data_IF_949505660822
#
_entry.id   IF_949505660822
#
_cell.length_a   1.000
_cell.length_b   1.000
_cell.length_c   1.000
_cell.angle_alpha   90.00
_cell.angle_beta   90.00
_cell.angle_gamma   90.00
#
_symmetry.space_group_name_H-M   'P 1'
#
loop_
_entity.id
_entity.type
_entity.pdbx_description
1 polymer ?
#
# COMPACT_ATOMS: atom_id res chain seq x y z
N UNK A 1 -29.73 31.73 6.82
CA UNK A 1 -28.49 32.23 7.47
C UNK A 1 -27.27 31.98 7.21
N UNK A 2 -26.19 32.59 7.57
CA UNK A 2 -24.97 32.41 6.44
C UNK A 2 -23.96 31.07 7.55
N UNK A 3 -22.82 31.44 6.47
CA UNK A 3 -21.61 30.11 6.90
C UNK A 3 -21.03 30.67 8.19
N UNK A 4 -20.49 30.10 9.31
CA UNK A 4 -19.24 31.24 10.57
C UNK A 4 -18.66 31.70 10.06
N UNK A 5 -17.79 32.10 10.82
CA UNK A 5 -16.62 32.83 10.09
C UNK A 5 -15.16 31.36 9.89
N UNK A 6 -14.18 31.60 8.69
CA UNK A 6 -13.38 30.55 8.43
C UNK A 6 -12.85 29.52 9.16
N UNK A 7 -12.31 30.67 10.41
CA UNK A 7 -11.45 29.95 11.37
C UNK A 7 -12.49 28.77 12.16
N UNK A 8 -13.89 29.23 12.73
CA UNK A 8 -14.91 28.48 13.03
C UNK A 8 -15.36 27.05 12.03
N UNK A 9 -15.58 27.53 10.96
CA UNK A 9 -15.50 26.30 10.18
C UNK A 9 -14.60 25.05 10.13
N UNK A 10 -12.79 25.80 10.16
CA UNK A 10 -12.10 24.82 9.63
C UNK A 10 -12.20 24.16 11.52
N UNK A 11 -12.65 24.84 12.48
CA UNK A 11 -12.17 24.10 13.75
C UNK A 11 -13.34 23.21 14.28
N UNK A 12 -14.77 23.31 13.86
CA UNK A 12 -15.69 22.13 13.61
C UNK A 12 -15.22 21.31 12.77
N UNK A 13 -14.02 20.98 11.90
CA UNK A 13 -14.24 20.08 11.14
C UNK A 13 -13.28 19.44 11.64
N UNK A 14 -12.50 19.55 12.45
CA UNK A 14 -11.39 19.21 12.63
C UNK A 14 -11.68 18.75 14.17
N UNK A 15 -12.59 19.09 14.82
CA UNK A 15 -13.17 18.83 15.88
C UNK A 15 -13.81 17.32 15.83
N UNK A 16 -14.96 17.22 14.39
CA UNK A 16 -15.32 16.33 14.15
C UNK A 16 -14.57 15.06 13.63
N UNK A 17 -13.61 15.56 12.87
CA UNK A 17 -12.34 14.40 12.14
C UNK A 17 -11.52 13.79 13.85
N UNK A 18 -11.52 14.88 14.82
CA UNK A 18 -10.88 14.06 15.85
C UNK A 18 -11.76 12.87 16.82
N UNK A 19 -12.73 13.45 16.89
CA UNK A 19 -13.85 12.42 17.25
C UNK A 19 -13.83 11.08 16.64
N UNK A 20 -13.73 10.74 15.61
CA UNK A 20 -13.87 9.31 14.33
C UNK A 20 -15.31 9.02 14.83
N UNK A 21 -16.31 9.80 15.50
CA UNK A 21 -17.57 9.14 15.05
C UNK A 21 -18.31 9.47 14.11
N UNK A 22 -18.97 8.25 13.66
CA UNK A 22 -20.16 8.35 12.25
C UNK A 22 -20.71 9.46 11.70
N UNK A 23 -21.53 9.55 13.36
CA UNK A 23 -22.67 11.04 12.72
C UNK A 23 -21.65 11.78 12.84
N UNK A 24 -21.01 12.64 13.44
CA UNK A 24 -19.82 13.81 13.58
C UNK A 24 -19.27 14.15 12.39
N UNK A 25 -18.69 12.71 11.64
CA UNK A 25 -18.06 12.52 10.14
C UNK A 25 -19.07 12.58 9.21
N UNK A 26 -19.84 12.55 9.21
CA UNK A 26 -21.49 12.76 8.14
C UNK A 26 -21.48 14.16 8.13
N UNK A 27 -21.70 15.04 9.42
CA UNK A 27 -22.24 16.33 9.67
C UNK A 27 -21.21 16.82 8.92
N UNK A 28 -19.91 16.54 8.85
CA UNK A 28 -18.57 17.23 8.53
C UNK A 28 -18.63 17.43 7.29
N UNK A 29 -18.96 16.27 6.58
CA UNK A 29 -19.16 16.32 5.17
C UNK A 29 -19.96 16.66 4.64
N UNK A 30 -21.05 16.75 5.06
CA UNK A 30 -22.50 17.46 4.29
C UNK A 30 -21.52 19.20 4.64
N UNK A 31 -21.29 19.62 5.86
CA UNK A 31 -20.96 20.77 5.82
C UNK A 31 -19.86 21.20 4.68
N UNK A 32 -19.02 20.56 4.21
CA UNK A 32 -18.27 20.30 2.97
C UNK A 32 -18.76 20.97 1.55
N UNK A 33 -19.99 19.23 1.76
CA UNK A 33 -20.75 19.80 0.02
C UNK A 33 -21.32 20.75 0.36
N UNK A 34 -22.39 21.13 1.37
CA UNK A 34 -22.94 22.65 1.10
C UNK A 34 -22.13 23.58 1.05
N UNK A 35 -21.01 24.01 1.36
CA UNK A 35 -20.12 24.96 0.97
C UNK A 35 -19.61 24.98 -0.55
N UNK A 36 -19.42 23.76 -0.64
CA UNK A 36 -18.84 23.77 -2.62
C UNK A 36 -20.18 23.91 -3.11
N UNK A 37 -21.70 23.66 -2.81
CA UNK A 37 -22.62 24.04 -3.41
C UNK A 37 -23.52 25.09 -3.54
N UNK A 38 -22.93 26.10 -2.29
CA UNK A 38 -23.57 27.95 -2.34
C UNK A 38 -21.67 28.29 -2.63
N UNK A 39 -20.92 27.73 -3.15
CA UNK A 39 -19.76 28.65 -4.01
C UNK A 39 -19.13 29.26 -3.10
N UNK A 40 -19.14 28.40 -1.46
CA UNK A 40 -18.23 29.17 -0.36
C UNK A 40 -16.74 28.05 -0.26
N UNK A 41 -16.36 27.49 -1.23
CA UNK A 41 -15.31 26.80 -0.71
C UNK A 41 -14.44 27.53 -0.31
N UNK A 42 -13.74 28.54 -0.22
CA UNK A 42 -12.83 29.54 0.31
C UNK A 42 -13.45 29.87 1.88
N UNK A 43 -13.90 29.24 2.33
CA UNK A 43 -14.22 29.22 3.70
C UNK A 43 -13.24 27.75 4.13
N UNK A 44 -13.29 26.76 3.49
CA UNK A 44 -12.48 25.80 3.68
C UNK A 44 -11.25 25.61 3.70
N UNK A 45 -9.92 25.06 4.72
CA UNK A 45 -8.69 24.93 4.26
C UNK A 45 -8.17 23.75 4.12
N UNK A 46 -6.99 23.74 3.11
CA UNK A 46 -6.58 22.09 3.04
C UNK A 46 -6.28 21.51 4.04
N UNK A 47 -5.82 21.43 4.95
CA UNK A 47 -5.10 21.13 6.21
C UNK A 47 -6.37 20.37 6.76
N UNK A 48 -7.59 21.04 7.32
CA UNK A 48 -8.89 20.62 7.55
C UNK A 48 -9.50 19.64 6.94
N UNK A 49 -9.62 20.10 5.60
CA UNK A 49 -9.64 18.86 4.69
C UNK A 49 -9.69 17.75 4.57
N UNK A 50 -8.12 17.88 3.81
CA UNK A 50 -7.09 16.62 4.24
C UNK A 50 -7.35 15.03 5.56
N UNK A 51 -7.11 16.22 6.88
CA UNK A 51 -7.47 15.18 8.29
C UNK A 51 -9.14 14.81 8.14
N UNK A 52 -9.71 15.58 7.85
CA UNK A 52 -11.78 14.97 7.85
C UNK A 52 -11.86 14.09 6.88
N UNK A 53 -11.03 13.65 5.41
CA UNK A 53 -10.62 13.22 4.91
C UNK A 53 -10.04 11.39 4.87
N UNK A 54 -9.19 11.73 6.02
CA UNK A 54 -8.49 10.44 6.55
C UNK A 54 -9.53 9.75 7.85
N UNK A 55 -10.02 11.16 8.62
CA UNK A 55 -10.63 10.11 9.67
C UNK A 55 -12.29 10.06 8.72
N UNK A 56 -12.66 10.17 7.82
CA UNK A 56 -13.97 9.47 6.95
C UNK A 56 -13.11 8.11 6.68
N UNK A 57 -12.08 7.70 6.35
CA UNK A 57 -11.52 6.73 5.70
C UNK A 57 -11.27 5.86 6.83
N UNK A 58 -10.58 6.09 8.02
CA UNK A 58 -10.61 5.50 9.13
C UNK A 58 -12.00 4.76 9.51
N UNK A 59 -13.02 5.40 9.56
CA UNK A 59 -14.44 4.86 9.82
C UNK A 59 -15.03 3.83 8.93
N UNK A 60 -14.33 3.96 7.91
CA UNK A 60 -14.78 3.19 6.49
C UNK A 60 -15.56 3.48 5.39
N UNK A 61 -16.09 4.79 5.45
CA UNK A 61 -16.57 6.05 4.92
C UNK A 61 -16.08 6.60 3.45
N UNK A 62 -15.33 5.34 2.38
CA UNK A 62 -14.79 5.59 1.75
C UNK A 62 -15.74 6.78 0.24
N UNK A 63 -16.68 6.42 0.11
CA UNK A 63 -17.13 7.70 -0.77
C UNK A 63 -16.82 9.35 -0.54
N UNK A 64 -17.44 9.22 0.85
CA UNK A 64 -17.00 10.91 1.63
C UNK A 64 -15.59 11.10 1.66
N UNK A 65 -15.09 9.95 1.75
CA UNK A 65 -12.92 10.50 1.82
C UNK A 65 -12.70 10.57 0.32
N UNK A 66 -13.53 10.04 -0.43
CA UNK A 66 -13.08 10.01 -1.98
C UNK A 66 -12.92 11.25 -2.47
N UNK A 67 -14.56 11.87 -2.39
CA UNK A 67 -14.75 13.07 -2.62
C UNK A 67 -14.57 14.36 -2.15
N UNK A 68 -14.02 14.14 -0.96
CA UNK A 68 -13.01 15.23 -0.58
C UNK A 68 -11.73 15.50 -1.08
N UNK A 69 -11.29 14.52 -0.87
CA UNK A 69 -9.53 14.59 -2.07
C UNK A 69 -10.28 14.79 -3.57
N UNK A 70 -11.14 14.12 -4.21
CA UNK A 70 -11.55 15.36 -5.28
C UNK A 70 -11.68 16.56 -5.64
N UNK A 71 -12.16 17.33 -4.70
CA UNK A 71 -12.39 18.76 -4.26
C UNK A 71 -11.75 19.25 -4.27
N UNK A 72 -10.30 18.72 -3.89
CA UNK A 72 -9.28 19.60 -3.23
C UNK A 72 -8.15 19.85 -4.35
N UNK A 73 -8.56 18.81 -5.04
CA UNK A 73 -7.23 18.44 -6.48
C UNK A 73 -8.37 19.83 -7.77
N UNK A 74 -9.71 19.57 -7.56
CA UNK A 74 -10.43 20.25 -8.25
C UNK A 74 -10.45 22.07 -8.16
N UNK A 75 -10.29 22.02 -6.72
CA UNK A 75 -9.55 23.60 -6.58
C UNK A 75 -8.25 24.01 -6.12
N UNK A 76 -7.63 23.16 -6.75
CA UNK A 76 -5.64 22.80 -6.79
C UNK A 76 -5.37 22.84 -5.41
N UNK A 77 -5.82 22.88 -4.97
CA UNK A 77 -5.58 22.65 -3.17
C UNK A 77 -4.52 21.04 -3.01
N UNK A 78 -3.53 20.89 -4.19
CA UNK A 78 -3.20 19.29 -3.76
C UNK A 78 -2.22 18.88 -3.23
N UNK A 79 -3.04 18.12 -2.14
CA UNK A 79 -2.65 17.34 -0.82
C UNK A 79 -1.04 16.58 -1.21
N UNK A 80 -0.23 16.57 -0.05
CA UNK A 80 1.26 15.42 -0.21
C UNK A 80 0.73 14.02 -0.65
N UNK A 81 1.68 13.48 -1.44
CA UNK A 81 1.00 12.05 -1.47
C UNK A 81 1.24 11.08 -0.34
N UNK A 82 2.16 11.72 0.49
CA UNK A 82 1.85 10.71 1.90
C UNK A 82 0.94 10.32 2.86
N UNK A 83 0.06 11.50 2.50
CA UNK A 83 -0.98 12.40 3.17
C UNK A 83 -2.26 11.17 2.55
N UNK A 84 -2.92 11.47 0.84
CA UNK A 84 -3.58 11.35 0.57
C UNK A 84 -3.54 9.48 0.30
N UNK A 85 -2.23 9.23 0.26
CA UNK A 85 -1.90 7.47 0.38
C UNK A 85 -2.24 7.04 1.52
N UNK A 86 -2.39 7.63 2.61
CA UNK A 86 -2.88 7.09 3.73
C UNK A 86 -4.00 7.19 3.89
N UNK A 87 -5.15 7.90 3.61
CA UNK A 87 -6.40 7.74 3.54
C UNK A 87 -6.22 6.53 2.09
N UNK A 88 -5.89 6.24 1.27
CA UNK A 88 -6.27 5.53 0.59
C UNK A 88 -6.04 3.98 0.62
N UNK A 89 -5.33 3.99 2.32
CA UNK A 89 -4.25 3.14 2.32
C UNK A 89 -5.88 2.29 3.50
N UNK A 90 -6.27 3.61 4.25
CA UNK A 90 -7.39 2.96 4.89
C UNK A 90 -8.75 2.65 3.76
N UNK A 91 -8.97 3.22 3.00
CA UNK A 91 -10.11 2.84 2.23
C UNK A 91 -9.99 1.45 1.85
N UNK A 92 -8.49 1.13 1.25
CA UNK A 92 -8.47 0.07 1.02
C UNK A 92 -8.57 -1.33 1.87
N UNK A 93 -9.05 -1.17 2.88
CA UNK A 93 -9.46 -2.29 3.66
C UNK A 93 -11.06 -2.85 4.13
N UNK A 94 -11.41 -2.37 2.63
CA UNK A 94 -12.85 -2.59 2.20
C UNK A 94 -12.93 -2.40 0.48
N UNK A 95 -13.67 -3.23 0.23
CA UNK A 95 -14.25 -3.96 -1.28
C UNK A 95 -14.34 -2.61 -2.13
N UNK A 96 -15.24 -1.78 -1.17
CA UNK A 96 -15.80 -0.36 -2.34
C UNK A 96 -15.00 0.39 -2.09
N UNK A 97 -14.00 0.40 -1.35
CA UNK A 97 -12.81 1.44 -1.00
C UNK A 97 -11.70 0.96 -1.98
N UNK A 98 -11.38 0.14 -1.56
CA UNK A 98 -10.46 -0.18 -2.46
C UNK A 98 -10.69 0.05 -3.96
N UNK A 99 -11.85 -0.46 -4.85
CA UNK A 99 -12.02 0.21 -5.91
C UNK A 99 -12.14 2.04 -6.21
N UNK A 100 -12.54 2.58 -5.38
CA UNK A 100 -12.39 3.99 -5.03
C UNK A 100 -10.44 4.68 -5.21
N UNK A 101 -9.88 3.72 -4.21
CA UNK A 101 -8.23 4.17 -3.90
C UNK A 101 -8.21 3.93 -5.83
N UNK A 102 -8.26 2.49 -6.41
CA UNK A 102 -7.62 2.31 -7.66
C UNK A 102 -8.05 3.49 -8.60
N UNK A 103 -9.27 4.21 -8.61
CA UNK A 103 -10.02 5.47 -8.96
C UNK A 103 -8.98 6.56 -8.74
N UNK A 104 -8.56 7.03 -7.80
CA UNK A 104 -8.00 7.87 -7.34
C UNK A 104 -6.35 8.34 -7.70
N UNK A 105 -5.63 6.59 -7.94
CA UNK A 105 -4.95 7.16 -7.98
C UNK A 105 -4.71 7.35 -9.54
N UNK A 106 -5.56 6.65 -10.82
CA UNK A 106 -5.85 6.86 -12.16
C UNK A 106 -5.93 8.76 -12.33
N UNK A 107 -6.98 8.57 -11.68
CA UNK A 107 -7.21 9.98 -11.66
C UNK A 107 -6.13 11.31 -11.44
N UNK A 108 -5.44 11.22 -10.47
CA UNK A 108 -4.58 11.75 -9.63
C UNK A 108 -3.29 11.70 -10.85
N UNK A 109 -2.98 10.28 -11.13
CA UNK A 109 -1.69 10.05 -11.86
C UNK A 109 -2.09 11.03 -13.46
N UNK A 110 -3.17 10.81 -13.97
CA UNK A 110 -3.90 11.58 -15.50
C UNK A 110 -2.80 12.56 -15.58
N UNK A 111 -3.24 13.37 -13.98
CA UNK A 111 -2.31 14.71 -14.23
C UNK A 111 -0.75 14.92 -14.35
N UNK A 112 -0.20 13.75 -13.96
CA UNK A 112 1.65 13.48 -14.38
C UNK A 112 1.70 12.59 -16.10
N UNK A 113 0.76 12.05 -16.31
CA UNK A 113 1.05 11.62 -18.03
C UNK A 113 1.97 11.94 -18.66
N UNK A 114 2.59 11.16 -18.66
CA UNK A 114 3.58 11.33 -20.14
C UNK A 114 4.96 12.78 -19.89
N UNK A 115 4.91 13.09 -18.82
CA UNK A 115 5.99 13.92 -18.16
C UNK A 115 5.51 14.95 -18.27
N UNK A 116 4.14 15.61 -18.92
CA UNK A 116 3.50 16.56 -18.90
C UNK A 116 4.07 17.98 -17.81
N UNK A 117 4.11 17.72 -16.42
CA UNK A 117 4.77 18.29 -15.65
C UNK A 117 6.04 18.95 -16.07
N UNK A 118 6.81 19.51 -16.02
CA UNK A 118 8.26 20.11 -15.83
C UNK A 118 8.43 19.92 -14.28
N UNK A 119 9.34 19.13 -13.71
CA UNK A 119 9.55 19.33 -12.15
C UNK A 119 10.24 20.64 -12.44
N UNK A 120 11.58 21.33 -12.98
CA UNK A 120 12.09 22.30 -12.73
C UNK A 120 11.10 23.72 -12.67
N UNK A 121 10.00 23.59 -13.05
CA UNK A 121 9.24 24.95 -12.90
C UNK A 121 9.35 25.34 -11.33
N UNK A 122 9.48 26.18 -10.32
CA UNK A 122 9.22 25.83 -9.02
C UNK A 122 7.54 26.52 -8.62
N UNK A 123 6.61 26.68 -9.80
CA UNK A 123 5.41 26.80 -9.53
C UNK A 123 4.53 25.36 -9.66
N UNK A 124 5.28 24.45 -9.89
CA UNK A 124 4.86 23.11 -10.00
C UNK A 124 5.14 22.50 -8.65
N UNK A 125 5.37 22.64 -8.18
CA UNK A 125 5.94 22.22 -6.82
C UNK A 125 4.88 21.49 -5.55
N UNK A 126 3.75 22.17 -5.63
CA UNK A 126 2.78 21.64 -5.14
C UNK A 126 1.69 20.79 -5.56
N UNK A 127 1.76 20.67 -7.03
CA UNK A 127 1.02 19.59 -7.87
C UNK A 127 2.14 18.69 -7.87
N UNK A 128 3.51 18.55 -8.43
CA UNK A 128 4.70 17.55 -7.90
C UNK A 128 4.62 17.07 -6.36
N UNK A 129 4.15 17.54 -5.42
CA UNK A 129 3.87 16.87 -4.29
C UNK A 129 2.86 15.78 -4.34
N UNK A 130 2.23 15.85 -5.08
CA UNK A 130 0.99 15.30 -4.99
C UNK A 130 1.22 13.94 -6.22
N UNK A 131 2.22 13.88 -7.13
CA UNK A 131 2.58 12.42 -7.95
C UNK A 131 2.27 11.26 -7.17
N UNK A 132 1.68 10.33 -7.42
CA UNK A 132 1.68 8.88 -7.37
C UNK A 132 3.19 8.47 -7.18
N UNK A 133 3.46 7.65 -6.04
CA UNK A 133 4.42 7.20 -5.90
C UNK A 133 4.25 5.29 -5.84
N UNK A 134 5.43 4.71 -5.54
CA UNK A 134 5.22 3.67 -5.08
C UNK A 134 4.35 2.63 -4.12
N UNK A 135 4.95 3.32 -3.22
CA UNK A 135 3.99 3.05 -1.68
C UNK A 135 2.23 3.25 -1.91
N UNK A 136 2.23 4.46 -2.92
CA UNK A 136 0.45 4.59 -3.13
C UNK A 136 -0.19 3.43 -4.30
N UNK A 137 0.60 3.20 -5.30
CA UNK A 137 0.60 2.06 -6.38
C UNK A 137 0.45 0.92 -5.51
N UNK A 138 1.16 0.42 -4.88
CA UNK A 138 1.24 -0.88 -3.74
C UNK A 138 -0.11 -1.48 -3.27
N UNK A 139 -0.30 0.01 -2.55
CA UNK A 139 -1.49 0.15 -2.06
C UNK A 139 -3.39 -0.60 -2.88
N UNK A 140 -3.23 0.50 -3.63
CA UNK A 140 -4.41 0.34 -4.49
C UNK A 140 -4.03 -0.80 -5.33
N UNK A 141 -2.90 -1.23 -5.75
CA UNK A 141 -3.06 -2.85 -6.30
C UNK A 141 -2.73 -3.41 -5.46
N UNK A 142 -2.37 -3.45 -3.96
CA UNK A 142 -2.90 -4.80 -2.74
C UNK A 142 -4.10 -4.99 -2.77
N UNK A 143 -4.94 -3.91 -2.43
CA UNK A 143 -6.36 -3.92 -2.53
C UNK A 143 -7.19 -4.61 -3.37
N UNK A 144 -6.59 -3.95 -5.00
CA UNK A 144 -7.47 -4.63 -6.37
C UNK A 144 -7.31 -6.00 -5.94
N UNK A 145 -6.19 -6.77 -5.71
CA UNK A 145 -5.83 -8.13 -5.34
C UNK A 145 -7.05 -8.75 -4.39
N UNK A 146 -7.03 -7.98 -3.43
CA UNK A 146 -7.65 -8.79 -1.81
C UNK A 146 -8.91 -9.18 -2.39
N UNK A 147 -10.23 -7.95 -3.46
CA UNK A 147 -10.93 -7.65 -3.42
C UNK A 147 -11.68 -8.05 -4.95
N UNK A 148 -10.92 -8.88 -5.69
CA UNK A 148 -10.77 -9.08 -6.93
C UNK A 148 -11.25 -8.05 -7.83
N UNK A 149 -10.62 -6.59 -7.76
CA UNK A 149 -11.27 -5.72 -9.12
C UNK A 149 -10.11 -5.86 -10.04
N UNK A 150 -9.41 -6.73 -10.72
CA UNK A 150 -8.13 -7.11 -11.34
C UNK A 150 -7.58 -6.20 -12.49
N UNK A 151 -9.23 -6.06 -13.21
CA UNK A 151 -9.00 -5.31 -14.67
C UNK A 151 -8.94 -3.43 -14.23
N UNK A 152 -9.24 -3.16 -12.88
CA UNK A 152 -8.84 -1.68 -12.50
C UNK A 152 -7.25 -1.70 -11.77
N UNK A 153 -7.03 -3.13 -11.64
CA UNK A 153 -5.81 -3.04 -11.20
C UNK A 153 -4.59 -3.10 -12.45
N UNK A 154 -5.38 -3.72 -13.88
CA UNK A 154 -4.13 -3.70 -15.14
C UNK A 154 -4.45 -2.65 -15.78
N UNK A 155 -5.46 -1.41 -15.76
CA UNK A 155 -5.54 0.06 -15.95
C UNK A 155 -4.36 0.88 -15.06
N UNK A 156 -4.65 0.27 -13.83
CA UNK A 156 -3.43 1.36 -12.83
C UNK A 156 -1.67 0.84 -12.98
N UNK A 157 -1.27 -0.87 -13.48
CA UNK A 157 -0.17 -1.29 -14.21
C UNK A 157 -0.16 -0.27 -15.71
N UNK A 158 -0.52 -0.18 -16.65
CA UNK A 158 -0.04 0.56 -17.51
C UNK A 158 -0.06 2.13 -17.54
N UNK A 159 -0.74 2.04 -16.09
CA UNK A 159 -0.51 3.54 -15.65
C UNK A 159 1.25 3.42 -15.40
N UNK A 160 1.31 2.94 -14.27
CA UNK A 160 2.99 2.77 -14.18
C UNK A 160 3.92 3.71 -14.84
N UNK A 161 4.01 3.27 -16.03
CA UNK A 161 5.53 3.79 -16.81
C UNK A 161 5.41 4.97 -17.01
N UNK A 162 3.65 5.47 -17.37
CA UNK A 162 3.49 6.82 -18.12
C UNK A 162 3.63 7.68 -16.95
N UNK A 163 3.52 7.61 -15.88
CA UNK A 163 4.06 8.44 -14.74
C UNK A 163 5.41 8.55 -14.39
N UNK A 164 5.87 7.24 -14.69
CA UNK A 164 7.79 7.19 -14.49
C UNK A 164 7.46 6.54 -13.14
N UNK A 165 6.98 5.89 -12.00
CA UNK A 165 7.50 5.47 -11.23
C UNK A 165 7.77 4.25 -11.34
N UNK A 166 9.36 3.55 -10.83
CA UNK A 166 9.93 3.07 -10.28
C UNK A 166 9.35 1.93 -9.48
N UNK A 167 9.07 0.48 -10.31
CA UNK A 167 8.46 -0.69 -9.55
C UNK A 167 9.47 -1.15 -8.30
N UNK A 168 9.47 -1.02 -7.43
CA UNK A 168 10.19 -1.90 -6.02
C UNK A 168 9.57 -3.30 -6.23
N UNK A 169 10.75 -3.82 -5.38
CA UNK A 169 9.92 -5.55 -4.91
C UNK A 169 8.33 -5.79 -4.96
N UNK A 170 8.70 -5.49 -3.99
CA UNK A 170 6.63 -5.39 -3.53
C UNK A 170 5.67 -5.23 -4.71
N UNK A 171 6.02 -4.19 -5.80
CA UNK A 171 5.30 -3.97 -6.69
C UNK A 171 5.30 -4.71 -7.71
N UNK A 172 6.67 -5.47 -7.70
CA UNK A 172 6.96 -6.96 -8.74
C UNK A 172 6.51 -7.85 -8.85
N UNK A 173 6.28 -8.33 -7.26
CA UNK A 173 5.73 -9.84 -6.79
C UNK A 173 4.12 -9.07 -6.97
N UNK A 174 3.49 -8.13 -6.88
CA UNK A 174 1.66 -8.31 -7.12
C UNK A 174 1.67 -7.70 -8.36
N UNK A 175 2.58 -7.10 -9.30
CA UNK A 175 2.09 -7.26 -10.74
C UNK A 175 2.25 -8.76 -11.46
N UNK A 176 2.77 -9.72 -10.50
CA UNK A 176 2.81 -11.30 -10.73
C UNK A 176 1.26 -11.66 -10.70
N UNK A 177 1.14 -10.83 -9.25
CA UNK A 177 -0.45 -12.01 -8.90
C UNK A 177 -1.49 -11.33 -10.25
N UNK A 178 -1.44 -10.18 -10.28
CA UNK A 178 -2.35 -9.72 -11.67
C UNK A 178 -2.30 -10.14 -12.45
N UNK A 179 -0.90 -10.14 -13.29
CA UNK A 179 -0.78 -11.07 -14.81
C UNK A 179 -1.40 -12.77 -14.54
N UNK A 180 -0.71 -13.10 -13.55
CA UNK A 180 -1.37 -14.15 -13.20
C UNK A 180 -2.80 -14.71 -12.99
N UNK A 181 -3.58 -14.21 -12.48
CA UNK A 181 -5.15 -13.69 -12.34
C UNK A 181 -5.87 -13.57 -13.39
N UNK A 182 -5.37 -12.55 -13.80
CA UNK A 182 -5.59 -12.18 -15.82
C UNK A 182 -5.20 -12.97 -16.95
N UNK A 183 -4.15 -14.01 -16.40
CA UNK A 183 -4.07 -14.75 -17.72
C UNK A 183 -2.59 -14.07 -18.36
N UNK A 184 -2.42 -13.14 -17.99
CA UNK A 184 -1.14 -12.30 -19.09
C UNK A 184 -0.09 -12.85 -18.78
N UNK A 185 0.00 -13.99 -19.73
CA UNK A 185 1.19 -15.12 -19.66
C UNK A 185 2.47 -14.30 -20.47
N UNK A 186 2.27 -13.62 -21.15
CA UNK A 186 3.62 -12.88 -21.91
C UNK A 186 4.32 -11.82 -20.99
N UNK A 187 3.22 -10.83 -20.27
CA UNK A 187 3.79 -9.98 -19.29
C UNK A 187 4.80 -10.47 -18.19
N UNK A 188 3.76 -11.76 -17.93
CA UNK A 188 4.25 -12.18 -16.64
C UNK A 188 5.54 -13.10 -16.67
N UNK A 189 5.93 -13.45 -18.05
CA UNK A 189 7.41 -13.90 -18.72
C UNK A 189 8.00 -12.68 -19.00
N UNK A 190 7.41 -11.77 -19.39
CA UNK A 190 8.63 -10.54 -19.71
C UNK A 190 9.24 -10.01 -17.78
N UNK A 191 8.07 -9.71 -17.33
CA UNK A 191 8.51 -9.63 -15.82
C UNK A 191 9.68 -10.73 -14.49
N UNK A 192 9.69 -12.29 -15.27
CA UNK A 192 9.97 -13.11 -15.26
C UNK A 192 11.41 -12.61 -15.63
N UNK A 193 11.97 -12.64 -16.91
CA UNK A 193 13.42 -11.95 -17.07
C UNK A 193 14.04 -10.73 -16.64
N UNK A 194 13.10 -9.79 -16.27
CA UNK A 194 13.26 -8.56 -15.51
C UNK A 194 13.96 -8.71 -13.62
N UNK A 195 13.39 -9.74 -13.32
CA UNK A 195 13.44 -10.37 -11.95
C UNK A 195 15.05 -11.13 -12.31
N UNK A 196 14.99 -12.16 -12.93
CA UNK A 196 15.94 -12.83 -13.28
C UNK A 196 17.10 -11.72 -13.53
N UNK A 197 17.14 -11.05 -14.06
CA UNK A 197 18.33 -10.27 -14.73
C UNK A 197 18.72 -8.96 -13.36
N UNK A 198 17.70 -8.35 -12.98
CA UNK A 198 18.05 -6.97 -12.49
C UNK A 198 17.69 -6.86 -10.75
N UNK A 199 16.61 -7.69 -10.42
CA UNK A 199 16.02 -7.90 -8.81
C UNK A 199 16.63 -9.20 -7.74
N UNK A 200 17.68 -7.79 -6.96
CA UNK A 200 17.43 -8.81 -5.73
C UNK A 200 16.38 -8.80 -4.84
N UNK A 201 15.69 -10.09 -5.31
CA UNK A 201 14.10 -10.23 -4.21
C UNK A 201 14.41 -10.74 -2.83
N UNK A 202 14.13 -10.93 -1.98
CA UNK A 202 14.19 -11.63 -0.52
C UNK A 202 13.83 -13.41 -0.71
N UNK A 203 13.74 -13.95 -0.18
CA UNK A 203 13.65 -15.23 -0.42
C UNK A 203 11.43 -15.89 0.04
N UNK A 204 11.19 -14.84 0.96
CA UNK A 204 9.65 -14.83 0.67
C UNK A 204 9.07 -14.17 -0.79
N UNK A 205 9.62 -13.17 -1.47
CA UNK A 205 9.17 -12.45 -2.46
C UNK A 205 9.68 -13.64 -3.86
N UNK A 206 10.74 -13.87 -3.80
CA UNK A 206 10.93 -15.09 -4.59
C UNK A 206 10.25 -15.89 -4.97
N UNK A 207 9.78 -16.51 -3.40
CA UNK A 207 8.49 -17.71 -3.54
C UNK A 207 7.27 -17.49 -3.97
N UNK A 208 7.06 -16.38 -3.64
CA UNK A 208 5.54 -15.78 -3.92
C UNK A 208 5.68 -15.51 -5.62
N UNK A 209 6.64 -14.79 -6.08
CA UNK A 209 6.41 -14.35 -7.56
C UNK A 209 6.44 -15.92 -8.44
N UNK A 210 7.48 -16.86 -8.05
CA UNK A 210 7.61 -18.43 -8.56
C UNK A 210 6.14 -19.25 -8.57
N UNK A 211 5.69 -18.95 -7.27
CA UNK A 211 4.36 -19.47 -7.06
C UNK A 211 3.37 -18.65 -8.17
N UNK A 212 3.18 -17.58 -8.76
CA UNK A 212 2.54 -16.99 -9.63
C UNK A 212 2.67 -17.58 -11.08
N UNK A 213 4.21 -17.62 -11.34
CA UNK A 213 4.45 -18.42 -12.49
C UNK A 213 3.97 -19.90 -11.96
N UNK A 214 4.29 -20.66 -11.18
CA UNK A 214 3.67 -22.09 -11.11
C UNK A 214 2.53 -22.20 -11.65
N UNK A 215 1.21 -21.20 -11.10
CA UNK A 215 -0.40 -21.36 -10.97
C UNK A 215 -0.70 -20.63 -12.13
N UNK A 216 0.31 -20.06 -12.72
CA UNK A 216 -0.50 -19.71 -14.77
C UNK A 216 0.11 -20.46 -15.75
N UNK A 217 1.34 -21.16 -15.55
CA UNK A 217 1.39 -22.64 -15.76
C UNK A 217 0.41 -24.19 -15.93
N UNK A 218 -0.13 -24.05 -14.41
CA UNK A 218 -1.36 -24.89 -14.61
C UNK A 218 -2.50 -24.73 -14.80
N UNK A 219 -2.96 -22.94 -14.79
CA UNK A 219 -4.09 -22.56 -15.44
C UNK A 219 -4.24 -22.49 -16.97
N UNK A 220 -3.18 -22.93 -17.51
CA UNK A 220 -2.83 -22.53 -19.26
C UNK A 220 -2.07 -24.56 -19.97
N UNK A 221 -2.55 -24.98 -18.54
CA UNK A 221 -2.18 -26.93 -19.17
C UNK A 221 -0.63 -27.11 -19.48
N UNK A 222 0.13 -25.96 -18.85
CA UNK A 222 1.84 -26.21 -19.61
C UNK A 222 2.50 -27.40 -18.63
N UNK A 223 1.99 -28.36 -18.71
CA UNK A 223 2.72 -29.11 -17.54
C UNK A 223 3.77 -29.19 -17.65
N UNK A 224 4.57 -28.97 -19.33
CA UNK A 224 6.13 -29.54 -19.01
C UNK A 224 6.79 -28.02 -18.88
N UNK A 225 6.21 -26.64 -18.73
CA UNK A 225 6.98 -25.60 -18.12
C UNK A 225 6.81 -25.90 -16.17
N UNK A 226 5.58 -25.97 -16.11
CA UNK A 226 5.21 -26.33 -14.86
C UNK A 226 6.40 -26.97 -13.92
N UNK A 227 6.62 -28.49 -14.49
CA UNK A 227 7.00 -29.54 -13.64
C UNK A 227 8.54 -29.13 -13.74
N UNK A 228 9.10 -28.27 -15.28
CA UNK A 228 10.47 -27.97 -15.00
C UNK A 228 10.82 -26.88 -14.10
N UNK A 229 9.89 -25.78 -13.85
CA UNK A 229 10.10 -25.35 -12.56
C UNK A 229 9.96 -25.39 -11.31
N UNK A 230 9.23 -26.40 -10.96
CA UNK A 230 9.42 -27.53 -9.70
C UNK A 230 10.28 -27.79 -9.39
N UNK A 231 11.49 -28.68 -10.35
CA UNK A 231 12.60 -29.05 -10.46
C UNK A 231 13.49 -28.15 -10.19
N UNK A 232 13.28 -27.06 -10.33
CA UNK A 232 14.35 -25.83 -10.66
C UNK A 232 14.08 -25.23 -9.12
N UNK A 233 13.08 -24.97 -8.87
CA UNK A 233 12.81 -24.62 -7.13
C UNK A 233 13.54 -25.64 -6.32
N UNK A 234 13.03 -26.56 -6.34
CA UNK A 234 13.37 -28.31 -5.66
C UNK A 234 14.79 -28.01 -5.63
N UNK A 235 15.40 -27.96 -6.32
CA UNK A 235 17.58 -27.26 -6.64
C UNK A 235 17.75 -26.80 -5.84
N UNK A 236 16.96 -25.08 -6.65
CA UNK A 236 17.89 -24.01 -5.25
C UNK A 236 16.94 -24.14 -3.59
N UNK A 237 16.20 -24.68 -3.02
CA UNK A 237 16.28 -25.33 -1.75
C UNK A 237 17.15 -26.04 -1.26
N UNK A 238 17.22 -27.03 -1.95
CA UNK A 238 18.40 -27.80 -1.76
C UNK A 238 20.01 -27.16 -1.67
N UNK A 239 20.26 -26.46 -2.58
CA UNK A 239 21.48 -25.78 -2.17
C UNK A 239 21.17 -24.54 -1.08
N UNK A 240 20.40 -23.72 -1.42
CA UNK A 240 20.27 -22.96 0.73
C UNK A 240 20.30 -23.53 1.84
N UNK A 241 19.69 -24.94 1.61
CA UNK A 241 19.80 -25.91 2.62
C UNK A 241 21.35 -26.22 3.33
N UNK A 242 21.79 -26.62 1.82
CA UNK A 242 23.48 -27.07 2.20
C UNK A 242 24.25 -25.98 2.37
N UNK A 243 23.95 -24.92 2.02
CA UNK A 243 24.97 -23.11 2.58
C UNK A 243 24.69 -23.32 3.53
N UNK A 244 23.17 -23.25 4.38
CA UNK A 244 22.69 -22.53 5.73
C UNK A 244 23.69 -23.63 6.24
N UNK A 245 23.86 -25.46 6.26
CA UNK A 245 24.41 -26.55 6.82
C UNK A 245 25.75 -25.77 7.02
N UNK A 246 26.39 -25.76 5.89
CA UNK A 246 27.86 -25.20 5.58
C UNK A 246 28.12 -24.11 6.96
N UNK A 247 26.97 -23.00 6.87
CA UNK A 247 27.34 -21.95 7.75
C UNK A 247 27.20 -22.40 9.23
N UNK A 248 26.53 -23.08 9.42
CA UNK A 248 26.29 -23.42 10.80
C UNK A 248 27.43 -24.18 11.62
N UNK A 249 27.80 -25.03 10.69
CA UNK A 249 29.43 -25.77 10.64
C UNK A 249 30.63 -25.23 10.89
N UNK A 250 30.54 -23.79 9.59
CA UNK A 250 31.85 -22.69 10.21
C UNK A 250 31.67 -22.51 11.41
N UNK A 251 30.40 -21.52 11.96
CA UNK A 251 30.34 -20.94 13.49
C UNK A 251 30.82 -22.48 14.34
N UNK A 252 30.79 -23.55 14.80
CA UNK A 252 31.35 -24.19 15.63
C UNK A 252 32.83 -24.03 15.31
N UNK A 253 33.11 -23.77 13.94
CA UNK A 253 35.00 -24.31 14.02
C UNK A 253 35.33 -22.58 14.47
N UNK A 254 34.64 -22.08 14.84
CA UNK A 254 35.21 -20.25 15.44
C UNK A 254 35.11 -19.93 16.70
N UNK A 255 34.40 -20.92 17.68
CA UNK A 255 33.88 -20.94 18.96
C UNK A 255 34.70 -21.71 19.82
N UNK A 256 35.68 -22.26 19.61
CA UNK A 256 36.59 -23.60 20.45
C UNK A 256 37.61 -22.38 21.26
N UNK A 257 37.31 -21.17 21.66
CA UNK A 257 38.04 -20.36 22.32
C UNK A 257 37.44 -18.85 23.10
N UNK A 258 36.39 -19.73 24.05
CA UNK A 258 36.12 -19.62 25.67
C UNK A 258 34.77 -18.80 25.85
N UNK A 259 34.72 -19.76 26.95
CA UNK A 259 34.08 -19.65 28.37
C UNK A 259 32.13 -20.53 28.21
N UNK A 260 32.15 -21.18 28.80
CA UNK A 260 30.99 -21.71 29.26
C UNK A 260 29.63 -20.89 29.32
N UNK A 261 28.90 -22.10 28.76
CA UNK A 261 27.54 -21.99 29.47
C UNK A 261 27.14 -23.43 29.57
N UNK A 262 26.41 -23.43 30.55
CA UNK A 262 26.11 -24.61 31.95
C UNK A 262 24.88 -24.93 30.86
N UNK A 263 25.56 -26.78 30.59
CA UNK A 263 24.49 -27.92 30.46
C UNK A 263 22.95 -27.78 31.40
N UNK A 264 22.18 -27.51 31.19
CA UNK A 264 20.85 -28.44 31.57
C UNK A 264 20.16 -28.98 30.95
N UNK A 265 20.10 -30.46 31.49
CA UNK A 265 19.55 -31.79 30.67
C UNK A 265 18.36 -32.00 31.21
N UNK A 266 17.62 -31.86 29.91
CA UNK A 266 16.31 -33.34 30.33
C UNK A 266 14.83 -33.04 30.18
N UNK A 267 14.28 -33.32 29.14
CA UNK A 267 12.76 -33.75 29.50
C UNK A 267 11.86 -32.78 28.35
N UNK A 268 11.45 -33.60 27.35
CA UNK A 268 10.59 -32.74 26.42
C UNK A 268 9.00 -32.04 27.02
N UNK A 269 8.69 -31.56 25.82
CA UNK A 269 7.58 -30.87 25.90
C UNK A 269 7.18 -30.51 24.27
N UNK A 270 5.82 -30.64 24.20
CA UNK A 270 5.28 -30.48 22.60
C UNK A 270 5.38 -29.14 21.91
N UNK A 271 6.00 -29.25 20.88
CA UNK A 271 5.93 -28.32 19.83
C UNK A 271 4.71 -27.70 19.99
N UNK A 272 4.57 -25.94 20.47
CA UNK A 272 3.71 -25.18 20.58
C UNK A 272 4.06 -24.04 19.08
N UNK A 273 3.77 -24.66 18.33
CA UNK A 273 3.36 -23.56 17.07
C UNK A 273 3.32 -22.61 17.46
N UNK A 274 4.75 -21.83 17.70
CA UNK A 274 4.61 -20.20 18.02
C UNK A 274 4.58 -19.60 16.45
N UNK A 275 3.62 -19.70 16.11
CA UNK A 275 2.94 -18.25 14.89
C UNK A 275 3.19 -17.13 15.52
N UNK A 276 4.07 -16.35 15.34
CA UNK A 276 4.49 -15.06 16.00
C UNK A 276 4.98 -14.43 14.74
N UNK A 277 4.02 -13.99 13.80
CA UNK A 277 4.11 -13.40 12.85
C UNK A 277 3.47 -11.96 13.30
N UNK A 278 3.95 -11.19 14.25
CA UNK A 278 4.25 -9.75 14.80
C UNK A 278 3.00 -8.86 13.58
N UNK A 279 2.35 -9.24 13.13
CA UNK A 279 1.50 -8.14 12.76
C UNK A 279 1.62 -6.80 13.60
N UNK A 280 2.30 -5.68 13.31
CA UNK A 280 1.35 -4.32 13.57
C UNK A 280 0.68 -3.85 13.70
N UNK A 281 -0.07 -4.07 14.56
CA UNK A 281 -1.36 -3.62 14.60
C UNK A 281 -1.47 -1.93 14.39
N UNK A 282 -1.64 -1.52 13.46
CA UNK A 282 -1.90 0.08 13.06
C UNK A 282 -3.35 0.02 13.68
N UNK A 283 -3.43 0.97 14.56
CA UNK A 283 -4.61 2.01 14.86
C UNK A 283 -5.21 2.30 14.03
N UNK A 284 -6.93 1.62 13.71
CA UNK A 284 -8.03 2.75 13.16
C UNK A 284 -8.82 3.28 14.35
N UNK A 285 -8.36 3.00 15.51
CA UNK A 285 -9.59 3.65 16.56
C UNK A 285 -9.00 4.80 17.13
N UNK A 286 -7.86 5.23 16.79
CA UNK A 286 -6.96 6.60 17.29
C UNK A 286 -6.68 7.74 16.00
N UNK A 287 -6.99 8.55 15.90
CA UNK A 287 -6.58 9.66 15.22
C UNK A 287 -5.65 10.47 15.69
N UNK A 288 -4.16 10.76 14.91
CA UNK A 288 -3.61 11.56 15.59
C UNK A 288 -3.60 13.27 15.38
N UNK A 289 -3.54 13.96 16.98
CA UNK A 289 -3.92 14.77 17.42
C UNK A 289 -3.48 16.04 16.00
N UNK A 290 -4.88 16.96 15.84
CA UNK A 290 -4.49 17.57 14.19
C UNK A 290 -3.10 18.70 14.63
N UNK A 291 -3.11 19.43 15.75
CA UNK A 291 -1.26 19.84 16.02
C UNK A 291 0.03 19.37 15.28
N UNK A 292 -0.25 17.97 15.85
CA UNK A 292 1.08 17.22 15.34
C UNK A 292 0.55 16.99 13.38
N UNK A 293 -0.48 16.99 13.17
CA UNK A 293 -0.41 16.19 11.78
C UNK A 293 -0.41 17.92 10.78
N UNK A 294 -0.82 18.73 11.12
CA UNK A 294 -0.58 20.16 10.74
C UNK A 294 0.92 20.39 10.76
N UNK A 295 1.86 19.94 12.04
CA UNK A 295 2.95 20.21 11.84
C UNK A 295 4.04 19.52 10.95
N UNK A 296 3.30 18.01 10.43
CA UNK A 296 3.97 17.90 9.67
C UNK A 296 3.72 17.54 8.00
N UNK A 297 4.74 18.85 7.34
CA UNK A 297 4.77 18.94 6.45
C UNK A 297 4.54 17.84 5.57
N UNK A 298 5.67 16.88 5.70
CA UNK A 298 5.53 16.11 4.66
C UNK A 298 5.17 14.42 4.80
N UNK A 299 4.49 14.81 6.24
CA UNK A 299 3.66 13.53 6.73
C UNK A 299 4.37 11.69 6.93
N UNK A 300 5.10 11.96 7.28
CA UNK A 300 6.10 11.14 7.36
C UNK A 300 5.21 9.81 8.84
N UNK A 301 4.45 10.78 9.18
CA UNK A 301 3.44 9.26 10.46
C UNK A 301 2.74 9.00 9.31
N UNK A 302 2.11 9.78 8.72
CA UNK A 302 0.72 8.79 8.28
C UNK A 302 1.79 7.76 6.83
N UNK A 303 2.92 8.43 6.25
CA UNK A 303 3.35 7.43 5.51
C UNK A 303 4.07 6.12 6.56
N UNK A 304 4.36 6.38 7.43
CA UNK A 304 4.58 5.10 8.54
C UNK A 304 3.33 4.02 8.48
N UNK A 305 2.86 4.84 9.02
CA UNK A 305 1.26 4.21 9.18
C UNK A 305 0.29 3.76 8.23
N UNK A 306 0.72 4.23 6.77
CA UNK A 306 0.44 3.41 5.46
C UNK A 306 0.69 2.38 5.26
N UNK A 307 2.24 2.40 5.19
CA UNK A 307 3.35 1.04 4.75
C UNK A 307 2.89 0.22 6.10
N UNK A 308 2.20 0.05 7.40
CA UNK A 308 2.23 -0.65 8.16
C UNK A 308 0.53 -1.33 8.07
N UNK A 309 -0.40 -0.39 7.28
CA UNK A 309 -1.71 -1.04 6.29
C UNK A 309 -1.72 -2.12 5.16
N UNK A 310 -0.70 -1.49 4.73
CA UNK A 310 -0.12 -2.32 3.09
C UNK A 310 0.55 -3.46 4.15
N UNK A 311 1.00 -3.29 4.66
CA UNK A 311 2.23 -4.88 5.03
C UNK A 311 0.36 -5.78 5.52
N UNK A 312 -0.25 -5.13 6.29
CA UNK A 312 -1.69 -6.09 6.89
C UNK A 312 -2.39 -6.10 5.26
N UNK A 313 -2.76 -5.49 4.27
CA UNK A 313 -2.97 -6.02 3.10
C UNK A 313 -2.30 -7.00 2.26
N UNK A 314 -1.10 -7.27 2.20
CA UNK A 314 -0.75 -7.89 1.75
C UNK A 314 0.10 -9.34 2.45
N UNK A 315 -0.21 -9.01 3.94
CA UNK A 315 -0.45 -10.13 4.65
C UNK A 315 -1.64 -10.71 4.33
N UNK A 316 -2.36 -10.63 4.37
CA UNK A 316 -4.07 -10.80 4.47
C UNK A 316 -4.34 -11.73 2.73
N UNK A 317 -3.15 -10.77 1.75
CA UNK A 317 -3.43 -11.39 0.43
C UNK A 317 -2.35 -12.79 0.40
N UNK A 318 -1.56 -12.96 1.60
CA UNK A 318 -0.71 -14.46 1.23
C UNK A 318 -1.55 -15.39 1.96
N UNK A 319 -2.52 -15.09 2.70
CA UNK A 319 -3.24 -16.24 3.65
C UNK A 319 -4.80 -16.54 2.67
N UNK A 320 -4.94 -15.64 1.55
CA UNK A 320 -6.13 -16.11 -0.10
C UNK A 320 -5.59 -17.00 -0.56
N UNK A 321 -3.88 -17.37 -0.76
CA UNK A 321 -2.88 -17.84 -1.52
C UNK A 321 -2.66 -19.06 -1.19
N UNK A 322 -2.09 -19.18 -0.19
CA UNK A 322 -2.83 -20.48 0.62
C UNK A 322 -3.91 -21.24 1.16
#
# INVERSE_FOLDING_TARGET
EGFPRKSVVNNVLVCFAESLDSNWLQKGYILVEQAFDEGKQNLLEKEPLLYLSLALAKSGMAVPASTILRKLVEVEEYPHVSAWSAVLAYMSLAGSGSYLSAELVLEIGYLFHNNRVDPRKKSNAPLLAMKPNTQALNIALAGCLLFGTTRKAEELLDMIPKIGVKADANLLVIMAHIYERNGRREELRKLQRHIDEACNLNDSQFWQFYNCLLMCHLKFGDLESASKMVLEMLRRGKVARNSLGAAILGFDTADDDRLTLRKVSGKGSEVEENDNTETRTFSTHSMIPYEEFFRDRKFLKLEAEAKDVLGALLAKLHVQVE
#
